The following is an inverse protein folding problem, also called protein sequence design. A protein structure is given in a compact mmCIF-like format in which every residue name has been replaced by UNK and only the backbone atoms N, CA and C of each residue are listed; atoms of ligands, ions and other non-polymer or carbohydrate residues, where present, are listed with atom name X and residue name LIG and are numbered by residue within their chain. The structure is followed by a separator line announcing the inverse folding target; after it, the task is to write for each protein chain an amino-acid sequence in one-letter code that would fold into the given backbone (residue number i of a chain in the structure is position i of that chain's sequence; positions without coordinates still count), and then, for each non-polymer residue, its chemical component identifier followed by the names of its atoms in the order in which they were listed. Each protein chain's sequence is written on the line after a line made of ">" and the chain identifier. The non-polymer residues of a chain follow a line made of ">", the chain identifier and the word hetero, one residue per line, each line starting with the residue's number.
data_IF_771205724459
#
_entry.id   IF_771205724459
#
_cell.length_a   1.000
_cell.length_b   1.000
_cell.length_c   1.000
_cell.angle_alpha   90.00
_cell.angle_beta   90.00
_cell.angle_gamma   90.00
#
_symmetry.space_group_name_H-M   'P 1'
#
loop_
_entity.id
_entity.type
_entity.pdbx_description
1 polymer ?
#
# COMPACT_ATOMS: atom_id res chain seq x y z
N UNK A 1 -0.99 -4.76 20.08
CA UNK A 1 -1.87 -4.63 19.32
C UNK A 1 -1.44 -5.04 17.52
N UNK A 2 -2.28 -5.83 16.91
CA UNK A 2 -1.58 -6.24 15.10
C UNK A 2 -1.13 -4.84 14.37
N UNK A 3 -0.56 -4.96 13.69
CA UNK A 3 -0.23 -4.08 12.80
C UNK A 3 -1.36 -3.43 11.95
N UNK A 4 -1.28 -2.36 11.62
CA UNK A 4 -2.92 -1.18 10.69
C UNK A 4 -2.62 -1.98 9.89
N UNK A 5 -1.79 -2.93 8.56
CA UNK A 5 -2.19 -3.57 7.29
C UNK A 5 -3.14 -4.49 7.77
N UNK A 6 -2.57 -5.48 8.77
CA UNK A 6 -3.12 -6.52 9.13
C UNK A 6 -4.63 -6.17 9.25
N UNK A 7 -5.01 -4.94 9.99
CA UNK A 7 -6.34 -5.07 10.27
C UNK A 7 -7.21 -3.98 8.75
N UNK A 8 -6.48 -3.57 8.42
CA UNK A 8 -7.08 -3.30 7.19
C UNK A 8 -7.24 -3.82 6.22
N UNK A 9 -6.40 -5.60 5.86
CA UNK A 9 -6.61 -6.13 5.06
C UNK A 9 -7.20 -7.60 5.20
N UNK A 10 -5.71 -8.35 6.08
CA UNK A 10 -5.48 -9.52 5.96
C UNK A 10 -6.87 -10.19 6.72
N UNK A 11 -7.46 -9.18 7.94
CA UNK A 11 -8.04 -9.61 8.87
C UNK A 11 -9.96 -9.77 8.53
N UNK A 12 -10.05 -8.83 7.52
CA UNK A 12 -11.33 -8.77 6.29
C UNK A 12 -10.98 -9.94 5.52
N UNK A 13 -9.95 -10.23 4.84
CA UNK A 13 -10.17 -11.31 4.05
C UNK A 13 -10.49 -12.72 4.85
N UNK A 14 -9.16 -12.96 6.30
CA UNK A 14 -9.43 -13.80 6.62
C UNK A 14 -11.15 -13.79 7.64
N UNK A 15 -11.80 -13.02 7.75
CA UNK A 15 -13.24 -12.93 8.01
C UNK A 15 -14.24 -13.32 7.47
N UNK A 16 -14.06 -13.43 6.05
CA UNK A 16 -14.83 -13.62 4.81
C UNK A 16 -14.62 -12.83 4.06
N UNK A 17 -14.25 -11.70 3.71
CA UNK A 17 -14.91 -10.38 2.88
C UNK A 17 -13.81 -10.24 2.02
N UNK A 18 -13.34 -11.41 1.65
CA UNK A 18 -12.26 -11.74 0.76
C UNK A 18 -13.16 -11.17 -0.81
N UNK A 19 -14.26 -11.16 -1.08
CA UNK A 19 -14.51 -11.17 -2.88
C UNK A 19 -15.41 -9.71 -2.50
N UNK A 20 -15.63 -8.96 -1.38
CA UNK A 20 -16.07 -7.58 -1.03
C UNK A 20 -15.44 -6.95 -1.49
N UNK A 21 -15.80 -5.91 -1.96
CA UNK A 21 -15.35 -4.46 -2.87
C UNK A 21 -14.07 -3.60 -1.73
N UNK A 22 -13.10 -3.61 -1.85
CA UNK A 22 -11.96 -2.51 -0.89
C UNK A 22 -11.99 -1.22 -2.14
N UNK A 23 -12.06 -1.14 -3.52
CA UNK A 23 -11.82 -0.16 -4.03
C UNK A 23 -12.97 -0.04 -4.90
N UNK A 24 -13.33 1.04 -5.27
CA UNK A 24 -14.08 1.49 -6.26
C UNK A 24 -13.21 2.84 -7.12
N UNK A 25 -13.26 2.64 -8.51
CA UNK A 25 -12.20 3.57 -9.54
C UNK A 25 -13.34 3.60 -10.45
N UNK A 26 -12.91 4.66 -11.43
CA UNK A 26 -12.67 4.89 -13.23
C UNK A 26 -12.66 3.54 -14.30
N UNK A 27 -12.12 3.22 -13.81
CA UNK A 27 -10.93 1.59 -13.62
C UNK A 27 -11.68 0.41 -13.39
N UNK A 28 -12.39 0.60 -12.22
CA UNK A 28 -13.50 -1.02 -11.54
C UNK A 28 -13.46 -0.88 -10.18
N UNK A 29 -13.88 -1.94 -10.55
CA UNK A 29 -13.61 -2.35 -8.82
C UNK A 29 -12.51 -3.29 -8.20
N UNK A 30 -11.91 -3.25 -7.40
CA UNK A 30 -11.10 -4.45 -6.78
C UNK A 30 -11.62 -5.02 -5.51
N UNK A 31 -11.72 -6.09 -5.18
CA UNK A 31 -11.88 -6.63 -3.66
C UNK A 31 -11.19 -6.69 -2.69
N UNK A 32 -11.19 -6.84 -1.93
CA UNK A 32 -9.84 -6.96 -0.08
C UNK A 32 -9.41 -8.27 -0.98
N UNK A 33 -9.72 -9.09 -1.24
CA UNK A 33 -8.44 -10.56 -1.70
C UNK A 33 -7.59 -9.80 -2.58
N UNK A 34 -8.18 -9.31 -3.40
CA UNK A 34 -6.96 -8.71 -4.90
C UNK A 34 -6.29 -7.60 -4.08
N UNK A 35 -6.77 -6.61 -3.46
CA UNK A 35 -6.18 -5.35 -2.80
C UNK A 35 -5.00 -6.08 -2.44
N UNK A 36 -5.28 -6.86 -1.38
CA UNK A 36 -3.96 -7.42 -1.01
C UNK A 36 -2.66 -8.38 -1.39
N UNK A 37 -3.41 -8.85 -2.15
CA UNK A 37 -2.36 -9.33 -2.90
C UNK A 37 -1.37 -8.61 -3.71
N UNK A 38 -2.28 -7.49 -4.08
CA UNK A 38 -1.67 -6.40 -5.19
C UNK A 38 -0.76 -5.60 -4.21
N UNK A 39 -0.96 -4.91 -3.06
CA UNK A 39 -0.44 -4.36 -1.89
C UNK A 39 1.14 -5.21 -1.31
N UNK A 40 0.69 -6.74 -1.34
CA UNK A 40 1.56 -7.47 -1.07
C UNK A 40 2.91 -7.71 -1.65
N UNK A 41 2.37 -7.82 -3.17
CA UNK A 41 3.56 -8.00 -4.61
C UNK A 41 4.11 -6.71 -4.45
N UNK A 42 2.96 -5.37 -4.46
CA UNK A 42 4.13 -3.83 -4.61
C UNK A 42 4.84 -3.96 -3.60
N UNK A 43 4.63 -4.19 -2.37
CA UNK A 43 5.40 -4.09 -0.96
C UNK A 43 6.65 -5.41 -1.24
N UNK A 44 7.00 -6.09 -1.30
CA UNK A 44 7.36 -6.89 -1.79
C UNK A 44 8.64 -6.52 -2.89
N UNK A 45 8.01 -5.71 -3.93
CA UNK A 45 8.72 -4.79 -5.16
C UNK A 45 9.71 -3.78 -4.24
N UNK A 46 8.89 -2.94 -3.86
CA UNK A 46 9.90 -1.84 -3.28
C UNK A 46 11.12 -2.12 -2.42
N UNK A 47 10.66 -3.19 -1.47
CA UNK A 47 11.72 -3.62 -0.28
C UNK A 47 12.69 -4.44 -1.36
N UNK A 48 12.82 -5.12 -2.51
CA UNK A 48 14.00 -5.51 -3.41
C UNK A 48 14.64 -3.91 -4.13
N UNK A 49 13.94 -2.86 -3.81
CA UNK A 49 14.68 -1.77 -4.48
C UNK A 49 15.51 -0.98 -3.45
N UNK A 50 15.21 -1.72 -2.39
CA UNK A 50 15.96 -1.11 -0.87
C UNK A 50 15.37 -0.04 0.48
N UNK A 51 13.83 0.15 -0.05
CA UNK A 51 12.73 0.24 0.86
C UNK A 51 12.93 -0.57 1.88
N UNK A 52 12.88 -0.11 3.02
CA UNK A 52 12.94 -0.78 4.36
C UNK A 52 11.73 -0.36 5.33
N UNK A 53 11.53 -0.75 6.73
CA UNK A 53 11.24 0.09 7.45
C UNK A 53 11.73 1.18 8.18
N UNK A 54 10.92 2.09 8.19
CA UNK A 54 11.63 3.96 8.62
C UNK A 54 12.12 4.59 6.91
N UNK A 55 12.12 4.08 5.79
CA UNK A 55 12.32 4.60 4.61
C UNK A 55 11.32 5.23 4.02
N UNK A 56 11.95 6.77 4.09
CA UNK A 56 11.31 7.92 3.59
C UNK A 56 10.88 7.65 2.25
N UNK A 57 9.29 7.53 1.96
CA UNK A 57 9.09 7.49 0.42
C UNK A 57 7.93 8.55 -0.26
N UNK A 58 8.36 9.44 -1.21
CA UNK A 58 6.96 10.49 -1.32
C UNK A 58 6.21 9.14 -1.98
N UNK A 59 4.96 10.04 -2.19
CA UNK A 59 3.36 9.63 -2.79
C UNK A 59 3.28 10.71 -3.83
N UNK A 60 3.76 10.71 -4.79
CA UNK A 60 2.99 12.13 -5.80
C UNK A 60 2.59 11.53 -6.90
N UNK A 61 1.49 12.40 -7.39
CA UNK A 61 0.23 12.37 -8.19
C UNK A 61 -0.48 10.87 -8.48
N UNK A 62 -0.50 10.32 -7.28
CA UNK A 62 -1.12 9.01 -7.53
C UNK A 62 -2.48 9.27 -7.09
N UNK A 63 -3.48 8.63 -7.85
CA UNK A 63 -5.48 8.72 -7.69
C UNK A 63 -5.78 6.85 -7.52
N UNK A 64 -7.24 7.15 -7.49
CA UNK A 64 -7.69 5.92 -7.21
C UNK A 64 -7.02 4.76 -6.76
N UNK A 65 -7.05 3.38 -6.90
CA UNK A 65 -6.71 2.33 -6.42
C UNK A 65 -5.25 2.31 -6.48
N UNK A 66 -4.32 3.34 -7.56
CA UNK A 66 -2.67 3.12 -6.76
C UNK A 66 -2.43 3.96 -5.98
N UNK A 67 -3.40 4.93 -5.51
CA UNK A 67 -2.73 5.32 -3.91
C UNK A 67 -2.70 4.51 -3.07
N UNK A 68 -4.35 3.71 -2.86
CA UNK A 68 -4.68 3.01 -2.00
C UNK A 68 -4.04 1.85 -1.52
N UNK A 69 -3.58 1.40 -3.06
CA UNK A 69 -2.38 0.31 -3.08
C UNK A 69 -0.77 0.65 -2.35
N UNK A 70 -0.48 2.22 -3.13
CA UNK A 70 0.59 2.46 -2.36
C UNK A 70 0.55 2.38 -1.07
N UNK A 71 -0.65 3.17 -0.33
CA UNK A 71 -0.49 3.51 0.84
C UNK A 71 -0.61 1.88 2.10
N UNK A 72 -1.10 0.75 1.55
CA UNK A 72 -1.37 -0.39 2.46
C UNK A 72 0.00 -0.95 1.89
N UNK A 73 1.02 -0.62 0.70
CA UNK A 73 2.36 -1.60 0.64
C UNK A 73 3.26 -0.66 1.44
N UNK A 74 3.25 0.65 1.45
CA UNK A 74 4.39 1.35 2.05
C UNK A 74 3.42 1.14 3.73
N UNK A 75 2.40 0.77 4.43
CA UNK A 75 1.73 0.10 5.89
C UNK A 75 2.50 -1.11 5.74
N UNK A 76 2.68 -1.96 4.99
CA UNK A 76 3.09 -3.58 4.95
C UNK A 76 4.57 -3.78 5.21
N UNK A 77 5.23 -2.69 4.60
CA UNK A 77 6.71 -2.65 4.90
C UNK A 77 7.11 -2.09 5.99
N UNK A 78 6.38 -1.04 6.36
CA UNK A 78 6.41 0.38 7.41
C UNK A 78 7.64 1.46 6.88
N UNK A 79 7.37 1.60 5.53
CA UNK A 79 7.86 2.39 5.49
C UNK A 79 6.91 3.75 5.39
N UNK A 80 7.79 4.96 5.72
CA UNK A 80 6.94 6.50 5.58
C UNK A 80 6.72 7.36 4.71
N UNK A 81 5.03 7.81 4.48
CA UNK A 81 4.99 8.41 3.85
C UNK A 81 5.73 10.04 3.90
N UNK A 82 6.52 10.29 3.35
CA UNK A 82 6.47 11.81 3.68
C UNK A 82 6.80 12.41 2.36
N UNK A 83 7.23 13.86 2.62
CA UNK A 83 7.18 15.03 1.42
C UNK A 83 8.55 15.43 0.67
N UNK A 84 9.22 14.42 1.00
CA UNK A 84 10.35 14.65 0.69
C UNK A 84 11.37 13.10 0.76
N UNK A 85 12.35 12.12 -0.23
CA UNK A 85 12.68 10.95 0.13
C UNK A 85 13.82 11.03 -1.18
N UNK A 86 14.26 9.99 -1.05
CA UNK A 86 15.12 9.61 -1.85
C UNK A 86 14.03 8.45 -3.18
N UNK A 87 12.91 7.48 -2.36
CA UNK A 87 12.53 6.85 -2.92
C UNK A 87 11.17 7.64 -3.16
N UNK A 88 10.56 7.88 -4.38
CA UNK A 88 9.31 8.46 -4.86
C UNK A 88 8.51 7.86 -6.24
N UNK A 89 6.93 7.47 -5.12
CA UNK A 89 6.08 6.69 -6.42
C UNK A 89 5.74 8.08 -6.74
N UNK A 90 5.90 8.18 -8.07
CA UNK A 90 5.11 9.34 -9.16
C UNK A 90 4.13 9.12 -10.00
N UNK A 91 2.77 9.75 -10.33
CA UNK A 91 2.42 9.53 -11.26
C UNK A 91 1.35 8.31 -11.50
N UNK A 92 0.29 8.43 -11.91
CA UNK A 92 -0.82 7.45 -12.48
C UNK A 92 -1.06 6.97 -13.38
N UNK A 93 -0.22 5.82 -14.49
CA UNK A 93 -0.19 4.37 -13.65
C UNK A 93 1.49 5.30 -12.86
N UNK A 94 1.49 4.32 -11.61
CA UNK A 94 2.85 5.04 -10.78
C UNK A 94 4.28 4.91 -11.33
N UNK A 95 4.99 5.46 -11.21
CA UNK A 95 6.33 4.76 -11.56
C UNK A 95 7.54 5.12 -10.17
N UNK A 96 8.67 4.17 -9.72
CA UNK A 96 9.22 4.42 -8.86
C UNK A 96 10.25 5.16 -9.62
N UNK A 97 10.67 6.32 -8.56
CA UNK A 97 12.20 7.15 -8.94
C UNK A 97 12.84 6.58 -7.80
N UNK A 98 14.39 5.80 -7.59
CA UNK A 98 15.03 5.53 -6.79
C UNK A 98 16.27 5.95 -7.40
N UNK A 99 17.44 5.89 -6.47
CA UNK A 99 18.89 6.56 -6.48
C UNK A 99 19.25 5.95 -7.78
N UNK A 100 19.56 6.03 -8.99
CA UNK A 100 20.24 5.65 -10.21
C UNK A 100 19.14 4.74 -10.77
N UNK A 101 17.78 4.88 -11.14
CA UNK A 101 17.02 4.23 -11.77
C UNK A 101 15.52 4.15 -11.33
N UNK A 102 14.55 3.74 -12.64
CA UNK A 102 13.27 4.00 -12.27
C UNK A 102 12.51 2.90 -13.13
N UNK A 103 11.67 2.68 -11.93
CA UNK A 103 10.88 1.27 -12.17
C UNK A 103 9.57 1.64 -12.04
N UNK A 104 9.04 0.79 -13.33
CA UNK A 104 7.44 0.82 -13.36
C UNK A 104 6.92 0.18 -12.68
N UNK A 105 5.32 0.54 -12.16
CA UNK A 105 4.43 -0.31 -11.14
C UNK A 105 4.74 -1.65 -11.67
N UNK A 106 4.25 -2.35 -13.05
CA UNK A 106 4.10 -3.83 -13.52
C UNK A 106 5.29 -4.13 -12.96
N UNK A 107 6.83 -3.82 -13.06
CA UNK A 107 8.13 -4.31 -12.71
C UNK A 107 7.93 -4.56 -11.68
N UNK A 108 7.57 -3.78 -10.71
CA UNK A 108 7.62 -3.84 -8.76
C UNK A 108 6.77 -4.93 -9.11
N UNK A 109 5.18 -5.26 -9.26
CA UNK A 109 4.64 -6.13 -9.16
C UNK A 109 5.18 -7.24 -9.49
N UNK A 110 5.84 -7.44 -10.52
CA UNK A 110 6.13 -9.07 -10.90
C UNK A 110 7.15 -9.36 -10.25
N UNK A 111 7.95 -8.56 -9.88
CA UNK A 111 9.36 -8.60 -9.05
C UNK A 111 8.95 -9.25 -7.41
N UNK A 112 7.76 -8.73 -7.07
CA UNK A 112 7.30 -8.96 -5.86
C UNK A 112 6.30 -10.37 -5.65
N UNK A 113 5.66 -10.49 -7.12
CA UNK A 113 4.57 -11.91 -6.96
C UNK A 113 5.69 -13.16 -6.54
N UNK A 114 7.10 -13.11 -6.78
CA UNK A 114 7.70 -14.68 -6.52
C UNK A 114 7.66 -14.92 -4.47
N UNK A 115 7.81 -13.41 -3.67
CA UNK A 115 7.17 -13.97 -2.40
C UNK A 115 7.28 -12.57 -1.72
N UNK A 116 5.59 -12.73 -2.23
CA UNK A 116 4.44 -10.89 -1.79
C UNK A 116 4.83 -11.00 0.09
N UNK A 117 5.20 -9.54 0.53
CA UNK A 117 5.82 -9.53 1.81
C UNK A 117 4.48 -9.66 2.64
N UNK A 118 4.59 -10.41 3.95
CA UNK A 118 3.55 -10.33 4.51
C UNK A 118 3.47 -9.18 5.50
N UNK A 119 1.99 -8.90 6.16
CA UNK A 119 1.69 -7.92 7.23
C UNK A 119 2.57 -8.11 8.31
N UNK A 120 3.34 -7.42 8.47
CA UNK A 120 4.02 -7.70 9.83
C UNK A 120 3.23 -7.42 11.02
N UNK A 121 4.17 -8.16 12.48
CA UNK A 121 2.94 -8.61 13.51
C UNK A 121 2.94 -7.60 14.34
N UNK A 122 3.75 -6.16 14.39
CA UNK A 122 3.27 -4.61 14.79
C UNK A 122 3.87 -3.85 14.05
N UNK A 123 3.31 -2.67 13.86
CA UNK A 123 4.14 -1.36 13.96
C UNK A 123 4.75 -0.73 14.94
N UNK A 124 5.84 -0.16 14.30
CA UNK A 124 7.10 0.93 14.69
C UNK A 124 5.99 1.85 15.75
N UNK A 125 6.53 2.30 17.27
CA UNK A 125 6.01 3.32 17.41
C UNK A 125 5.48 4.77 17.09
N UNK A 126 4.29 5.17 16.68
CA UNK A 126 4.13 6.59 16.02
C UNK A 126 3.43 6.27 14.19
N UNK A 127 3.54 4.61 14.36
CA UNK A 127 3.41 4.61 12.37
C UNK A 127 2.64 4.98 12.13
N UNK A 128 1.19 3.88 12.82
CA UNK A 128 -0.31 4.48 12.50
C UNK A 128 -0.63 5.87 12.22
N UNK A 129 -0.54 6.45 14.06
CA UNK A 129 -0.76 8.35 13.83
C UNK A 129 -0.20 8.50 12.60
N UNK A 130 1.15 8.64 12.26
CA UNK A 130 1.68 8.99 10.99
C UNK A 130 0.97 8.78 9.61
N UNK A 131 0.84 7.38 9.60
CA UNK A 131 -0.23 6.72 8.45
C UNK A 131 -2.03 7.48 8.45
N UNK A 132 -2.69 7.48 9.47
CA UNK A 132 -3.81 8.69 9.91
C UNK A 132 -3.92 9.77 9.56
N UNK A 133 -2.65 10.20 9.95
CA UNK A 133 -2.81 11.99 9.86
C UNK A 133 -3.01 12.41 8.17
N UNK A 134 -2.64 11.51 7.22
CA UNK A 134 -1.98 12.08 6.03
C UNK A 134 -3.07 11.07 4.88
N UNK A 135 -3.75 10.06 5.85
CA UNK A 135 -4.55 8.60 4.77
C UNK A 135 -5.67 8.93 5.27
N UNK A 136 -6.34 9.26 6.53
CA UNK A 136 -7.21 8.54 7.22
C UNK A 136 -8.61 8.15 6.84
N UNK A 137 -9.05 8.67 5.82
CA UNK A 137 -10.10 8.58 5.06
C UNK A 137 -10.10 7.28 4.64
N UNK A 138 -8.92 6.65 3.91
CA UNK A 138 -8.48 5.26 3.09
C UNK A 138 -8.78 4.28 4.24
N UNK A 139 -7.70 4.62 5.40
CA UNK A 139 -7.82 3.78 5.92
C UNK A 139 -9.25 3.57 7.15
N UNK A 140 -9.84 4.53 7.37
CA UNK A 140 -10.70 4.27 8.47
C UNK A 140 -11.79 3.48 7.58
N UNK A 141 -11.71 3.50 6.11
CA UNK A 141 -13.05 3.11 5.59
C UNK A 141 -12.60 1.43 4.98
N UNK A 142 -11.23 1.45 5.43
CA UNK A 142 -10.89 0.00 4.70
C UNK A 142 -10.91 -0.81 6.26
N UNK A 143 -10.55 -0.41 7.23
CA UNK A 143 -10.89 -0.19 8.58
C UNK A 143 -12.12 -1.31 9.03
N UNK A 144 -13.16 -0.45 8.32
CA UNK A 144 -14.25 -1.07 9.09
C UNK A 144 -14.56 -1.66 7.82
N UNK A 145 -14.36 -2.74 7.14
CA UNK A 145 -14.86 -3.22 5.86
C UNK A 145 -15.47 -2.46 4.68
N UNK A 146 -15.44 -1.36 4.78
CA UNK A 146 -15.73 -0.68 3.35
C UNK A 146 -15.52 -0.38 2.26
N UNK A 147 -15.65 0.12 1.40
CA UNK A 147 -14.74 0.49 -0.15
C UNK A 147 -14.80 1.79 -0.72
N UNK A 148 -13.42 2.05 -0.57
CA UNK A 148 -12.91 3.54 -0.76
C UNK A 148 -13.91 3.71 -2.34
N UNK A 149 -14.33 4.94 -1.86
CA UNK A 149 -14.81 5.78 -3.60
C UNK A 149 -13.21 6.26 -3.80
N UNK A 150 -12.56 6.21 -4.84
CA UNK A 150 -11.64 6.84 -5.62
C UNK A 150 -12.41 6.86 -6.88
N UNK A 151 -12.31 8.82 -6.96
CA UNK A 151 -11.82 9.24 -8.29
C UNK A 151 -10.82 9.94 -8.54
#
# INVERSE_FOLDING_TARGET
>A
MTSLVFRLLDHHVISGLADDLAVADDRGTVSYAQLLHESACIAAGLHHMGVDAGTAIVLDGLHGRDLVTAVTACARIGAVPAASGDFRLVGSPPVLHAPGTEVTWDVLDKAGRTEPHTAPDRDEEGYEPTLRASYGTIIETLESGGTVQAH
#
